data_IF_385943756009
#
_entry.id   IF_385943756009
#
_cell.length_a   1.000
_cell.length_b   1.000
_cell.length_c   1.000
_cell.angle_alpha   90.00
_cell.angle_beta   90.00
_cell.angle_gamma   90.00
#
_symmetry.space_group_name_H-M   'P 1'
#
loop_
_entity.id
_entity.type
_entity.pdbx_description
1 polymer ?
#
# COMPACT_ATOMS: atom_id res chain seq x y z
N UNK A 1 10.36 4.49 -15.21
CA UNK A 1 9.45 3.80 -13.94
C UNK A 1 10.41 2.97 -13.03
N UNK A 2 10.34 3.20 -11.95
CA UNK A 2 10.80 2.28 -10.64
C UNK A 2 9.98 2.45 -9.08
N UNK A 3 10.20 1.79 -8.24
CA UNK A 3 8.93 1.76 -7.24
C UNK A 3 8.98 3.18 -6.74
N UNK A 4 10.37 3.91 -6.40
CA UNK A 4 10.15 5.58 -5.87
C UNK A 4 9.20 6.23 -6.65
N UNK A 5 9.02 6.12 -7.49
CA UNK A 5 8.41 7.00 -8.77
C UNK A 5 6.68 6.46 -8.68
N UNK A 6 6.27 5.39 -7.88
CA UNK A 6 4.46 4.76 -7.78
C UNK A 6 4.24 4.52 -6.47
N UNK A 7 5.60 4.50 -5.46
CA UNK A 7 5.06 4.11 -4.13
C UNK A 7 4.20 4.83 -3.18
N UNK A 8 3.66 4.06 -2.36
CA UNK A 8 2.99 5.06 -1.27
C UNK A 8 4.29 5.07 0.11
N UNK A 9 4.75 6.82 0.16
CA UNK A 9 5.69 6.56 1.23
C UNK A 9 5.47 7.19 2.24
N UNK A 10 4.33 7.88 2.51
CA UNK A 10 3.21 7.61 3.81
C UNK A 10 2.96 5.87 4.47
N UNK A 11 3.51 4.96 4.70
CA UNK A 11 2.89 3.91 4.61
C UNK A 11 2.88 3.91 6.51
N UNK A 12 1.48 3.40 6.61
CA UNK A 12 0.89 2.96 8.03
C UNK A 12 2.03 1.65 8.21
N UNK A 13 2.22 2.13 9.57
CA UNK A 13 3.52 0.55 9.98
C UNK A 13 3.04 0.03 11.75
N UNK A 14 2.88 -0.60 11.98
CA UNK A 14 2.69 -1.09 13.37
C UNK A 14 4.18 -1.77 14.03
N UNK A 15 4.23 -2.16 14.73
CA UNK A 15 5.30 -2.36 16.08
C UNK A 15 5.27 -3.85 16.34
N UNK A 16 6.08 -4.61 16.67
CA UNK A 16 6.16 -5.76 17.01
C UNK A 16 5.20 -6.13 18.59
N UNK A 17 5.16 -5.40 19.42
CA UNK A 17 4.60 -5.11 20.38
C UNK A 17 3.00 -4.87 20.38
N UNK A 18 2.48 -4.05 19.27
CA UNK A 18 1.21 -4.19 18.88
C UNK A 18 0.19 -5.60 19.23
N UNK A 19 -0.80 -4.82 19.68
CA UNK A 19 -1.79 -5.90 20.25
C UNK A 19 -2.44 -6.18 18.56
N UNK A 20 -3.47 -7.20 18.29
CA UNK A 20 -3.74 -7.80 17.09
C UNK A 20 -5.09 -7.07 17.14
N UNK A 21 -5.81 -6.33 18.30
CA UNK A 21 -6.82 -5.45 18.25
C UNK A 21 -6.64 -4.60 17.48
N UNK A 22 -5.42 -3.84 17.94
CA UNK A 22 -4.93 -2.35 17.68
C UNK A 22 -4.26 -2.11 15.95
N UNK A 23 -3.91 -3.31 15.86
CA UNK A 23 -3.68 -3.40 14.39
C UNK A 23 -4.69 -3.73 13.25
N UNK A 24 -6.13 -4.59 14.15
CA UNK A 24 -6.94 -4.35 13.30
C UNK A 24 -8.04 -3.27 13.27
N UNK A 25 -7.79 -2.18 13.85
CA UNK A 25 -8.41 -1.16 14.11
C UNK A 25 -7.48 -0.07 13.45
N UNK A 26 -6.26 0.14 13.48
CA UNK A 26 -5.68 0.68 12.46
C UNK A 26 -5.50 0.20 10.75
N UNK A 27 -5.77 -0.84 10.29
CA UNK A 27 -6.62 -1.27 8.84
C UNK A 27 -7.65 -1.52 8.72
N UNK A 28 -8.82 -1.29 9.62
CA UNK A 28 -10.07 -0.94 9.43
C UNK A 28 -10.23 0.79 8.86
N UNK A 29 -9.40 1.70 9.75
CA UNK A 29 -9.64 3.17 10.10
C UNK A 29 -8.36 3.66 8.83
N UNK A 30 -7.84 3.24 8.69
CA UNK A 30 -6.91 3.34 7.22
C UNK A 30 -7.52 2.56 5.96
N UNK A 31 -8.41 1.95 6.20
CA UNK A 31 -8.64 0.93 4.89
C UNK A 31 -7.44 0.28 3.99
N UNK A 32 -6.42 -0.63 5.17
CA UNK A 32 -5.32 -1.00 4.66
C UNK A 32 -5.77 -2.34 4.80
N UNK A 33 -5.22 -3.64 3.98
CA UNK A 33 -5.40 -4.68 3.97
C UNK A 33 -4.30 -5.13 4.26
N UNK A 34 -3.52 -4.66 4.64
CA UNK A 34 -1.66 -5.34 5.42
C UNK A 34 -1.00 -4.35 5.88
N UNK A 35 -0.82 -4.68 6.75
CA UNK A 35 0.47 -3.57 7.59
C UNK A 35 1.47 -4.03 7.62
N UNK A 36 2.98 -3.16 6.93
CA UNK A 36 4.23 -3.46 7.49
C UNK A 36 4.85 -3.21 9.00
N UNK A 37 5.56 -4.11 9.55
CA UNK A 37 6.11 -4.49 11.16
C UNK A 37 7.39 -3.86 10.93
N UNK A 38 7.85 -2.68 11.89
CA UNK A 38 8.77 -1.77 11.75
C UNK A 38 9.59 -1.84 13.26
N UNK A 39 10.63 -1.77 13.47
CA UNK A 39 11.56 -1.77 14.52
C UNK A 39 12.53 -0.46 14.47
N UNK A 40 12.95 -0.21 15.64
CA UNK A 40 13.45 1.25 15.84
C UNK A 40 13.58 2.79 14.46
N UNK A 41 14.18 2.56 13.70
CA UNK A 41 14.26 3.68 12.75
C UNK A 41 13.87 2.89 11.15
N UNK A 42 12.19 2.50 11.24
CA UNK A 42 12.01 2.18 10.49
C UNK A 42 12.55 0.56 9.88
N UNK A 43 13.20 -0.09 10.77
CA UNK A 43 13.80 -1.30 10.00
C UNK A 43 12.86 -2.33 9.66
N UNK A 44 12.42 -2.96 8.41
CA UNK A 44 11.28 -4.09 7.85
C UNK A 44 11.57 -5.13 8.90
N UNK A 45 10.54 -5.37 9.57
CA UNK A 45 11.16 -6.92 10.67
C UNK A 45 10.12 -7.82 10.25
N UNK A 46 8.89 -7.49 9.66
CA UNK A 46 7.83 -8.33 9.27
C UNK A 46 6.53 -7.69 8.26
N UNK A 47 5.41 -8.34 8.21
CA UNK A 47 4.50 -8.03 7.75
C UNK A 47 2.96 -8.81 8.60
N UNK A 48 1.80 -7.86 8.36
CA UNK A 48 0.76 -9.13 9.24
C UNK A 48 -0.49 -8.58 7.93
N UNK A 49 -1.29 -9.01 7.55
CA UNK A 49 -2.02 -9.31 7.01
C UNK A 49 -3.45 -8.96 7.15
N UNK A 50 -4.25 -9.19 6.24
CA UNK A 50 -5.85 -9.48 6.81
C UNK A 50 -5.76 -10.96 7.09
N UNK A 51 -5.62 -11.65 5.95
CA UNK A 51 -5.26 -13.17 6.39
C UNK A 51 -4.73 -13.93 7.17
N UNK A 52 -3.85 -13.28 8.34
CA UNK A 52 -3.57 -13.36 9.64
C UNK A 52 -4.02 -13.20 10.81
N UNK A 53 -5.07 -12.06 10.35
CA UNK A 53 -6.14 -12.21 11.18
C UNK A 53 -7.68 -12.53 10.99
N UNK A 54 -7.93 -12.79 10.18
CA UNK A 54 -9.54 -13.01 9.58
C UNK A 54 -9.50 -14.96 10.95
N UNK A 55 -8.32 -15.55 11.04
CA UNK A 55 -8.55 -16.78 11.22
C UNK A 55 -8.51 -16.55 12.72
N UNK A 56 -9.10 -16.61 13.73
CA UNK A 56 -9.04 -16.41 15.42
C UNK A 56 -10.03 -17.42 16.00
N UNK A 57 -9.52 -17.22 17.27
CA UNK A 57 -10.78 -17.87 17.88
C UNK A 57 -11.57 -16.77 18.86
N UNK A 58 -11.12 -16.10 18.91
CA UNK A 58 -11.89 -14.65 19.39
C UNK A 58 -13.30 -14.33 18.68
N UNK A 59 -13.23 -14.68 17.36
CA UNK A 59 -14.13 -14.39 16.34
C UNK A 59 -14.87 -15.44 15.88
N UNK A 60 -15.05 -16.94 16.28
CA UNK A 60 -15.30 -17.87 15.73
C UNK A 60 -14.57 -18.47 14.68
N UNK A 61 -13.74 -17.49 13.68
CA UNK A 61 -13.59 -18.16 12.68
C UNK A 61 -12.40 -18.78 12.34
N UNK A 62 -11.99 -19.93 13.53
CA UNK A 62 -11.09 -20.89 13.17
C UNK A 62 -11.17 -21.79 12.31
N UNK A 63 -10.38 -22.13 11.16
CA UNK A 63 -10.99 -23.55 10.08
C UNK A 63 -10.80 -24.51 11.38
N UNK A 64 -11.43 -25.54 11.63
CA UNK A 64 -12.44 -26.65 12.02
C UNK A 64 -12.18 -27.28 10.75
N UNK A 65 -10.74 -28.18 10.80
CA UNK A 65 -10.33 -29.46 10.18
C UNK A 65 -10.73 -30.61 10.46
N UNK A 66 -11.30 -31.41 9.62
CA UNK A 66 -11.84 -32.88 10.12
C UNK A 66 -10.50 -33.42 10.76
N UNK A 67 -11.09 -34.04 11.57
CA UNK A 67 -10.30 -34.94 12.64
C UNK A 67 -8.94 -36.08 12.31
N UNK A 68 -9.48 -36.30 11.08
CA UNK A 68 -8.39 -37.11 10.27
C UNK A 68 -7.29 -36.31 9.56
N UNK A 69 -7.31 -34.89 9.22
CA UNK A 69 -6.05 -34.21 8.73
C UNK A 69 -5.00 -34.28 9.58
N UNK A 70 -5.87 -33.82 11.21
CA UNK A 70 -4.93 -33.44 12.16
C UNK A 70 -3.80 -34.92 13.18
N UNK A 71 -4.49 -35.69 13.01
CA UNK A 71 -3.68 -37.02 13.30
C UNK A 71 -2.32 -37.12 12.29
N UNK A 72 -2.33 -36.89 11.10
CA UNK A 72 -0.94 -36.93 10.04
C UNK A 72 -0.13 -35.63 10.65
N UNK A 73 -0.79 -34.69 11.36
CA UNK A 73 0.17 -33.14 11.13
C UNK A 73 1.34 -33.07 11.91
N UNK A 74 2.51 -32.45 11.83
CA UNK A 74 3.36 -32.66 12.82
C UNK A 74 2.88 -31.74 13.77
N UNK A 75 3.88 -31.74 15.23
CA UNK A 75 2.73 -30.98 16.40
C UNK A 75 3.50 -29.52 16.27
N UNK A 76 4.68 -29.41 15.63
CA UNK A 76 5.28 -28.13 15.45
C UNK A 76 4.38 -27.49 14.50
N UNK A 77 3.30 -28.11 13.46
CA UNK A 77 2.39 -26.87 12.41
C UNK A 77 1.08 -26.91 13.30
N UNK A 78 0.57 -27.92 14.43
CA UNK A 78 -0.26 -27.81 15.18
C UNK A 78 -0.20 -26.34 16.08
N UNK A 79 1.11 -26.51 17.39
CA UNK A 79 1.19 -25.49 17.82
C UNK A 79 1.74 -24.12 17.60
N UNK A 80 2.10 -24.09 15.73
CA UNK A 80 2.17 -22.50 14.77
C UNK A 80 0.42 -22.14 14.82
N UNK A 81 0.06 -23.35 14.14
CA UNK A 81 -1.51 -22.83 14.28
C UNK A 81 -2.47 -22.30 15.22
N UNK A 82 -2.04 -22.98 16.38
CA UNK A 82 -2.54 -22.31 17.61
C UNK A 82 -1.98 -21.11 18.16
N UNK A 83 -0.73 -20.65 18.12
CA UNK A 83 -0.08 -19.37 18.23
C UNK A 83 -1.01 -18.59 17.35
N UNK A 84 -0.78 -18.45 16.10
CA UNK A 84 -1.46 -17.56 14.60
C UNK A 84 -3.09 -17.18 15.37
N UNK A 85 -4.02 -18.49 16.38
CA UNK A 85 -5.35 -18.32 16.10
C UNK A 85 -5.26 -17.42 17.77
N UNK A 86 -4.92 -17.51 19.16
CA UNK A 86 -4.46 -17.17 20.21
C UNK A 86 -3.70 -16.04 20.60
N UNK A 87 -2.80 -16.07 19.94
CA UNK A 87 -1.64 -14.92 19.92
C UNK A 87 -2.35 -13.55 20.06
N UNK A 88 -1.98 -12.92 21.04
CA UNK A 88 -2.34 -11.11 21.39
C UNK A 88 -1.57 -10.43 21.03
N UNK A 89 -0.04 -10.24 20.27
CA UNK A 89 1.11 -9.28 19.85
C UNK A 89 1.60 -9.90 18.66
N UNK A 90 1.54 -8.99 17.84
CA UNK A 90 1.84 -8.93 16.61
C UNK A 90 3.28 -10.03 15.92
N UNK A 91 3.99 -9.73 17.31
CA UNK A 91 5.86 -10.20 17.68
C UNK A 91 5.43 -11.69 16.74
N UNK A 92 4.25 -12.61 17.28
CA UNK A 92 3.76 -14.00 17.60
C UNK A 92 3.17 -14.83 16.19
N UNK A 93 2.57 -13.75 15.31
CA UNK A 93 1.73 -13.63 14.20
C UNK A 93 2.31 -13.32 12.78
N UNK A 94 2.94 -12.40 12.82
CA UNK A 94 3.83 -11.38 11.47
C UNK A 94 4.10 -12.79 11.03
N UNK A 95 4.21 -12.28 10.01
CA UNK A 95 5.45 -13.17 8.59
C UNK A 95 6.85 -12.53 8.56
N UNK A 96 7.96 -12.72 8.94
CA UNK A 96 9.11 -12.30 9.42
C UNK A 96 10.26 -12.32 8.12
N UNK A 97 9.59 -13.60 6.84
CA UNK A 97 10.53 -13.09 5.96
C UNK A 97 9.93 -12.60 4.86
N UNK A 98 9.98 -10.94 4.75
CA UNK A 98 8.92 -10.13 3.93
C UNK A 98 9.75 -10.55 2.91
N UNK A 99 9.31 -10.34 1.87
CA UNK A 99 9.62 -10.45 0.42
C UNK A 99 9.12 -8.29 0.17
N UNK A 100 10.57 -8.06 -0.43
CA UNK A 100 10.54 -6.49 -0.12
C UNK A 100 11.18 -6.34 -1.52
N UNK A 101 11.44 -5.31 -2.26
CA UNK A 101 12.11 -4.68 -3.03
C UNK A 101 12.95 -3.24 -2.81
N UNK A 102 14.23 -3.05 -3.91
CA UNK A 102 14.79 -1.59 -3.91
C UNK A 102 13.95 -0.49 -3.96
N UNK A 103 13.80 0.76 -3.71
CA UNK A 103 13.17 1.75 -4.75
C UNK A 103 13.77 1.86 -5.94
N UNK A 104 14.63 0.99 -6.29
CA UNK A 104 15.31 1.30 -7.97
C UNK A 104 14.44 0.33 -8.63
N UNK A 105 13.97 -0.89 -7.97
CA UNK A 105 13.47 -1.76 -9.18
C UNK A 105 12.43 -1.40 -9.63
N UNK A 106 12.18 -1.83 -10.64
CA UNK A 106 11.61 -1.58 -12.01
C UNK A 106 9.88 -2.17 -11.52
N UNK A 107 9.38 -1.79 -12.55
CA UNK A 107 7.41 -2.51 -12.64
C UNK A 107 7.38 -3.29 -12.49
N UNK A 108 8.61 -4.44 -13.92
CA UNK A 108 8.09 -5.39 -14.64
C UNK A 108 8.31 -6.14 -13.35
N UNK A 109 9.99 -5.91 -12.77
CA UNK A 109 10.58 -7.10 -11.52
C UNK A 109 9.25 -7.12 -10.39
N UNK A 110 8.76 -5.84 -10.14
CA UNK A 110 7.73 -5.89 -9.16
C UNK A 110 6.38 -6.61 -9.67
N UNK A 111 5.92 -6.22 -10.73
CA UNK A 111 4.64 -7.13 -10.93
C UNK A 111 5.65 -9.14 -11.00
N UNK A 112 6.67 -9.10 -11.66
CA UNK A 112 6.91 -10.25 -11.61
C UNK A 112 6.74 -11.27 -10.32
N UNK A 113 7.55 -10.32 -8.98
CA UNK A 113 7.33 -10.83 -7.42
C UNK A 113 6.10 -10.80 -7.05
N UNK A 114 5.18 -10.12 -7.34
CA UNK A 114 3.71 -10.24 -6.79
C UNK A 114 2.96 -11.25 -7.69
N UNK A 115 3.18 -11.55 -8.68
CA UNK A 115 2.75 -12.52 -9.47
C UNK A 115 3.24 -13.94 -8.62
N UNK A 116 4.63 -14.03 -9.13
CA UNK A 116 5.33 -15.24 -8.40
C UNK A 116 4.98 -16.04 -6.29
N UNK A 117 5.35 -14.70 -5.89
CA UNK A 117 4.29 -15.37 -4.65
C UNK A 117 3.21 -15.14 -4.18
N UNK A 118 2.31 -14.74 -5.26
CA UNK A 118 0.95 -14.46 -4.91
C UNK A 118 0.46 -13.28 -4.06
N UNK A 119 1.57 -11.84 -3.62
CA UNK A 119 1.07 -11.28 -3.26
C UNK A 119 0.73 -9.96 -3.80
N UNK A 120 0.10 -9.02 -2.83
CA UNK A 120 -0.82 -7.79 -3.55
C UNK A 120 0.12 -6.68 -3.25
N UNK A 121 0.67 -6.16 -2.51
CA UNK A 121 1.62 -5.30 -2.17
C UNK A 121 2.99 -6.17 -2.14
N UNK A 122 3.83 -4.74 -2.06
CA UNK A 122 5.54 -5.15 -1.70
C UNK A 122 5.89 -4.05 -1.21
N UNK A 123 6.62 -4.12 -0.14
CA UNK A 123 7.63 -3.18 1.27
C UNK A 123 8.51 -2.50 0.01
N UNK A 124 8.83 -1.35 0.24
CA UNK A 124 9.92 -0.79 -0.69
C UNK A 124 10.77 -0.41 0.38
N UNK A 125 12.11 -0.92 0.61
CA UNK A 125 12.96 -0.45 1.54
C UNK A 125 14.87 0.07 0.82
N UNK A 126 14.78 0.88 1.48
CA UNK A 126 16.22 1.58 1.39
C UNK A 126 17.64 1.05 2.44
N UNK A 127 18.40 0.37 3.04
CA UNK A 127 19.26 0.06 3.70
C UNK A 127 18.75 -0.90 4.64
N UNK A 128 17.12 -1.72 4.39
CA UNK A 128 16.67 -2.49 4.97
C UNK A 128 15.07 -1.85 5.95
N UNK A 129 15.40 -0.42 5.73
CA UNK A 129 14.96 0.76 6.17
C UNK A 129 13.55 1.06 5.15
N UNK A 130 12.11 0.86 5.96
CA UNK A 130 10.87 0.67 4.95
C UNK A 130 11.15 2.40 4.44
N UNK A 131 10.88 2.44 3.30
CA UNK A 131 10.66 3.94 2.35
C UNK A 131 9.45 4.44 1.77
N UNK A 132 8.48 2.74 1.65
CA UNK A 132 7.65 3.15 1.11
C UNK A 132 7.01 1.51 0.31
N UNK A 133 5.81 1.54 0.20
CA UNK A 133 4.84 0.37 -0.34
C UNK A 133 4.50 0.46 -1.81
N UNK A 134 4.38 -0.90 -2.66
CA UNK A 134 3.86 -0.94 -3.71
C UNK A 134 2.83 -1.97 -3.92
N UNK A 135 1.51 -1.30 -4.17
CA UNK A 135 0.51 -2.37 -4.38
C UNK A 135 -0.18 -2.82 -6.17
N UNK A 136 -0.76 -3.92 -5.94
CA UNK A 136 -2.04 -4.27 -7.71
C UNK A 136 -2.03 -2.68 -7.92
N UNK A 137 -2.74 -2.05 -7.41
CA UNK A 137 -3.48 -0.80 -7.36
C UNK A 137 -2.89 0.12 -8.21
N UNK A 138 -1.63 0.18 -7.41
CA UNK A 138 -0.33 1.30 -8.17
C UNK A 138 -0.25 1.02 -9.67
N UNK A 139 -0.04 -0.25 -9.71
CA UNK A 139 0.64 -0.88 -11.30
C UNK A 139 -0.68 -0.88 -12.25
N UNK A 140 -1.82 -1.19 -12.16
CA UNK A 140 -3.35 -0.12 -12.32
C UNK A 140 -3.47 1.04 -12.78
N UNK A 141 -2.78 1.73 -11.96
CA UNK A 141 -3.23 3.02 -11.99
C UNK A 141 -1.75 3.28 -13.63
N UNK A 142 -0.81 3.05 -13.41
CA UNK A 142 -0.26 3.44 -14.14
C UNK A 142 -0.64 2.38 -15.60
N UNK A 143 -1.10 1.29 -15.62
CA UNK A 143 -1.33 0.83 -17.12
C UNK A 143 -2.42 1.61 -17.29
N UNK A 144 -3.36 2.51 -16.42
CA UNK A 144 -4.46 3.51 -16.80
C UNK A 144 -4.10 4.87 -17.62
N UNK A 145 -2.99 5.26 -17.04
CA UNK A 145 -2.44 6.06 -17.95
C UNK A 145 -1.48 6.18 -18.89
N UNK A 146 -2.00 5.64 -19.48
CA UNK A 146 -1.50 5.05 -20.94
C UNK A 146 0.11 4.52 -20.59
N UNK A 147 0.51 3.75 -19.68
CA UNK A 147 2.00 3.12 -18.91
C UNK A 147 2.77 2.11 -19.91
N UNK A 148 2.33 1.95 -20.79
CA UNK A 148 2.87 0.82 -21.97
C UNK A 148 3.70 1.25 -22.71
N UNK A 149 4.18 2.77 -22.81
CA UNK A 149 5.09 3.03 -23.51
C UNK A 149 6.38 4.26 -22.56
N UNK A 150 6.04 4.65 -21.07
CA UNK A 150 6.58 4.89 -20.30
C UNK A 150 7.52 5.29 -20.61
N UNK A 151 9.18 5.71 -21.76
CA UNK A 151 10.61 5.60 -21.22
C UNK A 151 10.71 5.85 -19.83
N UNK A 152 11.71 5.55 -19.28
CA UNK A 152 12.50 5.76 -18.14
C UNK A 152 12.61 7.17 -17.73
N UNK A 153 11.88 8.19 -18.19
CA UNK A 153 12.09 9.43 -18.54
C UNK A 153 12.34 10.25 -17.58
N UNK A 154 13.55 10.74 -17.03
CA UNK A 154 13.84 11.39 -16.08
C UNK A 154 13.21 13.20 -15.74
N UNK A 155 12.33 13.23 -16.88
CA UNK A 155 11.96 14.60 -17.00
C UNK A 155 10.44 14.56 -16.08
N UNK A 156 9.85 13.30 -15.96
CA UNK A 156 8.66 13.63 -15.43
C UNK A 156 8.77 13.61 -13.82
N UNK A 157 9.82 12.93 -13.29
CA UNK A 157 10.04 13.16 -11.89
C UNK A 157 10.59 14.30 -11.74
N UNK A 158 11.23 15.38 -12.08
CA UNK A 158 10.79 16.85 -11.34
C UNK A 158 9.79 17.52 -11.55
N UNK A 159 9.05 16.94 -12.87
CA UNK A 159 7.56 17.94 -12.32
C UNK A 159 6.58 17.11 -11.53
N UNK A 160 6.97 15.94 -11.10
CA UNK A 160 6.09 15.41 -10.41
C UNK A 160 6.34 15.90 -8.51
N UNK A 161 7.64 15.78 -8.76
CA UNK A 161 8.24 16.46 -7.38
C UNK A 161 8.07 17.81 -6.94
N UNK A 162 7.99 18.41 -8.24
CA UNK A 162 7.40 20.31 -7.72
C UNK A 162 5.90 20.59 -7.30
N UNK A 163 5.03 19.59 -8.16
CA UNK A 163 4.14 19.42 -7.97
C UNK A 163 3.17 19.10 -6.67
N UNK A 164 3.75 18.23 -6.19
CA UNK A 164 3.53 17.53 -4.64
C UNK A 164 4.46 18.38 -3.64
N UNK A 165 5.26 18.91 -3.73
CA UNK A 165 6.08 19.70 -3.21
C UNK A 165 5.09 21.20 -3.03
N UNK A 166 4.34 21.74 -3.77
CA UNK A 166 3.36 22.59 -4.24
C UNK A 166 1.99 22.18 -3.22
N UNK A 167 1.21 20.88 -3.25
CA UNK A 167 0.36 20.73 -2.42
C UNK A 167 0.35 20.59 -1.19
N UNK A 168 1.84 20.00 -0.43
CA UNK A 168 2.10 19.97 0.56
C UNK A 168 2.25 21.11 0.92
N UNK A 169 1.90 22.06 0.53
CA UNK A 169 1.97 23.75 1.80
C UNK A 169 0.83 24.04 1.84
N UNK A 170 0.11 23.25 1.24
CA UNK A 170 -1.49 23.46 1.46
C UNK A 170 -2.25 23.04 2.53
N UNK A 171 -2.47 23.65 3.33
CA UNK A 171 -3.47 22.66 4.38
C UNK A 171 -5.05 21.84 4.09
N UNK A 172 -5.17 22.47 2.86
CA UNK A 172 -6.32 21.76 2.17
C UNK A 172 -5.77 20.55 1.60
N UNK A 173 -4.74 20.44 0.48
CA UNK A 173 -4.01 18.95 0.02
C UNK A 173 -3.51 18.50 0.78
N UNK A 174 -4.21 17.27 0.83
CA UNK A 174 -3.49 15.76 1.52
C UNK A 174 -3.35 14.76 0.31
N UNK A 175 -2.74 15.08 -0.48
CA UNK A 175 -1.96 14.15 -1.72
C UNK A 175 -1.71 12.95 -1.18
N UNK A 176 -2.43 11.79 -1.33
CA UNK A 176 -1.47 10.65 -1.55
C UNK A 176 -0.69 10.66 -2.88
N UNK A 177 0.39 10.14 -2.89
CA UNK A 177 1.59 10.51 -3.62
C UNK A 177 1.68 9.09 -4.54
N UNK A 178 0.75 7.77 -4.35
CA UNK A 178 0.70 7.35 -5.34
C UNK A 178 -0.67 7.35 -6.22
N UNK A 179 -1.28 8.66 -6.13
CA UNK A 179 -2.62 9.16 -6.55
C UNK A 179 -1.98 10.04 -7.50
N UNK A 180 -1.38 10.40 -7.57
CA UNK A 180 -0.36 11.35 -9.06
C UNK A 180 0.71 10.86 -9.44
N UNK A 181 0.49 10.72 -10.50
CA UNK A 181 1.13 10.14 -11.91
C UNK A 181 1.58 11.08 -12.73
N UNK A 182 2.65 11.18 -13.21
CA UNK A 182 2.90 11.91 -14.16
C UNK A 182 3.82 11.03 -15.68
N UNK A 183 3.43 11.63 -16.71
CA UNK A 183 3.88 10.36 -17.70
C UNK A 183 3.98 11.76 -18.75
N UNK A 184 5.03 11.85 -19.95
CA UNK A 184 4.96 12.81 -21.04
C UNK A 184 4.63 14.37 -20.75
N UNK A 185 4.72 14.69 -19.32
CA UNK A 185 4.03 15.93 -18.93
C UNK A 185 3.10 16.04 -18.56
N UNK A 186 2.17 14.79 -18.72
CA UNK A 186 0.64 14.64 -18.59
C UNK A 186 0.66 14.29 -17.07
N UNK A 187 -0.07 15.32 -16.13
CA UNK A 187 -0.39 14.67 -15.20
C UNK A 187 -1.96 14.16 -14.40
N UNK A 188 -1.76 12.57 -14.36
CA UNK A 188 -3.07 12.36 -14.04
C UNK A 188 -2.81 12.04 -12.36
N UNK A 189 -4.93 12.64 -12.14
CA UNK A 189 -5.31 12.73 -10.79
C UNK A 189 -5.85 11.21 -10.49
N UNK A 190 -5.69 10.66 -9.68
CA UNK A 190 -6.52 9.80 -8.91
C UNK A 190 -7.22 9.91 -7.61
N UNK A 191 -8.24 8.78 -7.38
CA UNK A 191 -8.16 8.91 -5.98
C UNK A 191 -9.71 9.39 -5.53
N UNK A 192 -10.10 9.76 -4.10
CA UNK A 192 -11.11 10.55 -3.59
C UNK A 192 -10.98 11.49 -3.48
N UNK A 193 -11.43 12.98 -4.12
CA UNK A 193 -11.36 14.72 -3.23
C UNK A 193 -12.69 14.55 -2.96
N UNK A 194 -12.60 15.52 -1.46
CA UNK A 194 -13.31 16.02 -0.57
C UNK A 194 -14.52 16.58 -0.91
N UNK A 195 -13.97 17.63 -2.61
CA UNK A 195 -15.26 18.73 -2.96
C UNK A 195 -15.16 19.18 -3.98
N UNK A 196 -15.57 19.59 -4.61
CA UNK A 196 -15.34 20.01 -6.31
C UNK A 196 -14.42 21.27 -6.07
N UNK A 197 -14.68 21.79 -5.08
CA UNK A 197 -13.53 23.03 -4.76
C UNK A 197 -12.13 22.51 -5.12
N UNK A 198 -11.70 21.07 -3.94
CA UNK A 198 -10.23 20.68 -3.68
C UNK A 198 -9.70 20.43 -5.51
N UNK A 199 -10.87 19.58 -5.92
CA UNK A 199 -10.71 18.91 -7.13
C UNK A 199 -10.15 20.21 -8.48
N UNK A 200 -10.62 21.74 -8.41
CA UNK A 200 -10.55 22.51 -9.32
C UNK A 200 -8.50 23.02 -8.37
N UNK A 201 -8.42 22.75 -7.50
CA UNK A 201 -7.17 23.79 -6.62
C UNK A 201 -6.46 22.69 -7.12
N UNK A 202 -6.74 21.49 -7.18
CA UNK A 202 -5.48 20.11 -7.89
C UNK A 202 -4.67 20.35 -9.41
N UNK A 203 -6.01 21.13 -10.03
CA UNK A 203 -6.23 21.21 -11.78
C UNK A 203 -4.88 22.25 -11.58
N UNK A 204 -5.34 23.77 -10.58
CA UNK A 204 -4.87 24.86 -10.77
C UNK A 204 -3.34 24.53 -10.32
N UNK A 205 -3.08 23.89 -9.52
CA UNK A 205 -1.84 23.30 -8.90
C UNK A 205 -0.85 22.93 -10.03
N UNK A 206 -1.24 22.27 -10.85
CA UNK A 206 -0.82 21.44 -11.96
C UNK A 206 -0.68 22.08 -13.34
N UNK A 207 -1.60 22.84 -13.42
CA UNK A 207 -1.25 24.11 -14.60
C UNK A 207 -0.27 24.98 -14.46
N UNK A 208 0.01 25.55 -13.05
CA UNK A 208 1.22 26.26 -12.42
C UNK A 208 2.55 25.78 -12.60
N UNK A 209 2.54 24.13 -12.84
CA UNK A 209 3.65 23.25 -12.18
C UNK A 209 4.80 23.47 -13.50
N UNK A 210 5.66 23.69 -13.95
CA UNK A 210 6.63 24.18 -14.90
C UNK A 210 6.82 22.89 -15.62
N UNK A 211 6.64 22.78 -16.92
CA UNK A 211 6.68 21.50 -17.57
C UNK A 211 5.05 20.18 -17.51
N UNK A 212 4.20 21.15 -17.55
CA UNK A 212 3.09 20.40 -17.40
C UNK A 212 2.55 20.55 -18.64
N UNK A 213 2.40 19.54 -19.52
CA UNK A 213 1.65 19.51 -20.72
C UNK A 213 0.36 19.45 -20.73
N UNK A 214 -0.39 19.19 -19.86
CA UNK A 214 -2.19 18.04 -19.54
C UNK A 214 -2.30 17.55 -18.59
N UNK A 215 -3.54 17.31 -18.68
CA UNK A 215 -3.65 17.33 -17.13
C UNK A 215 -4.66 16.43 -17.33
N UNK A 216 -5.11 14.89 -17.07
CA UNK A 216 -6.12 13.68 -16.40
C UNK A 216 -6.61 14.11 -15.30
N UNK A 217 -8.00 13.52 -15.04
CA UNK A 217 -8.79 14.07 -13.83
C UNK A 217 -9.84 12.53 -13.42
N UNK A 218 -9.15 11.76 -13.10
CA UNK A 218 -9.88 10.59 -12.80
C UNK A 218 -10.05 10.35 -11.57
N UNK A 219 -10.25 11.77 -10.75
CA UNK A 219 -10.37 12.04 -8.89
C UNK A 219 -12.15 11.52 -9.28
N UNK A 220 -12.79 11.19 -7.96
CA UNK A 220 -13.99 10.86 -7.69
C UNK A 220 -14.26 11.84 -6.63
N UNK A 221 -15.68 12.69 -6.88
CA UNK A 221 -15.84 13.44 -5.84
C UNK A 221 -16.99 12.97 -5.13
N UNK A 222 -16.53 12.76 -3.62
CA UNK A 222 -17.62 11.91 -2.62
C UNK A 222 -17.34 12.96 -1.43
N UNK A 223 -18.00 12.66 -0.17
CA UNK A 223 -17.04 12.71 1.03
C UNK A 223 -16.60 11.63 1.54
N UNK A 224 -15.61 12.61 2.26
CA UNK A 224 -14.53 11.61 2.84
C UNK A 224 -15.26 10.24 3.26
N UNK A 225 -15.76 9.31 3.19
CA UNK A 225 -16.98 8.44 3.85
C UNK A 225 -16.07 7.05 4.72
N UNK A 226 -16.14 7.27 5.76
CA UNK A 226 -16.12 5.95 6.27
C UNK A 226 -16.59 4.65 5.75
N UNK A 227 -16.31 4.39 4.67
CA UNK A 227 -16.88 2.72 3.96
C UNK A 227 -16.08 2.28 2.81
N UNK A 228 -15.88 1.00 3.16
CA UNK A 228 -15.25 0.19 1.75
C UNK A 228 -15.35 0.83 0.43
N UNK A 229 -14.79 1.43 -0.54
CA UNK A 229 -14.82 1.70 -2.17
C UNK A 229 -15.77 0.45 -2.93
N UNK A 230 -14.95 -0.58 -2.72
CA UNK A 230 -15.47 -1.83 -3.02
C UNK A 230 -16.69 -2.65 -3.05
N UNK A 231 -17.61 -2.53 -3.70
CA UNK A 231 -18.69 -3.79 -3.36
C UNK A 231 -17.99 -5.19 -3.24
N UNK A 232 -17.94 -5.31 -1.58
CA UNK A 232 -17.76 -6.82 -1.58
C UNK A 232 -18.23 -8.13 -2.73
N UNK A 233 -17.92 -8.45 -3.84
CA UNK A 233 -18.59 -9.33 -4.56
C UNK A 233 -17.74 -10.98 -4.46
#
# INVERSE_FOLDING_TARGET
MRAIDVMTKDVVTATPEMTVQDVAKLMINHRISGIPIVEGDRQLVGVVTEGDLLRRSETGTERQHSHWSEWFSPNSRLAAKYIKSHARRLADIMTRDVVNVSELATLGEIADLMEARRIKRVPVVHDGKLVGIVSRADLLRILASGGANLPDDDRDRPIRSRLLAELRKQKWANPNESDIIVSDGVVYFWGVVGSEEERRALRVAAENTPGVRGIEDHTISGPLRPGPLFPVI
#
